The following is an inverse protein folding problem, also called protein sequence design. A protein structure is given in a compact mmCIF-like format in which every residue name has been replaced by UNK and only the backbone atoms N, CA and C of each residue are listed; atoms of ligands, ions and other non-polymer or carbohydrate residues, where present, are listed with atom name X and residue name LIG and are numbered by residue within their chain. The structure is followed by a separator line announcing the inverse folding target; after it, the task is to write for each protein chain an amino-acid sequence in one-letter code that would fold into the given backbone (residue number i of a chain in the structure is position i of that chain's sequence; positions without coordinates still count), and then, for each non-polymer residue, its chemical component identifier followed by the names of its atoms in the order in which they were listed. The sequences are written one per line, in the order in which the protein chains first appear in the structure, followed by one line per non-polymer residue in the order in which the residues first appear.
data_IF_660956674410
#
_entry.id   IF_660956674410
#
_cell.length_a   1.000
_cell.length_b   1.000
_cell.length_c   1.000
_cell.angle_alpha   90.00
_cell.angle_beta   90.00
_cell.angle_gamma   90.00
#
_symmetry.space_group_name_H-M   'P 1'
#
loop_
_entity.id
_entity.type
_entity.pdbx_description
1 polymer ?
#
# COMPACT_ATOMS: atom_id res chain seq x y z
N UNK A 1 -62.71 10.30 12.70
CA UNK A 1 -61.62 9.32 13.30
C UNK A 1 -60.55 9.25 12.36
N UNK A 2 -60.95 9.38 11.10
CA UNK A 2 -60.07 9.36 10.06
C UNK A 2 -58.81 10.20 10.02
N UNK A 3 -59.15 11.78 10.16
CA UNK A 3 -58.26 12.67 9.53
C UNK A 3 -57.26 12.88 10.91
N UNK A 4 -57.08 12.11 12.18
CA UNK A 4 -55.94 12.83 13.51
C UNK A 4 -55.16 11.42 13.20
N UNK A 5 -55.02 10.25 12.17
CA UNK A 5 -54.42 9.41 12.35
C UNK A 5 -53.77 9.80 11.01
N UNK A 6 -54.05 10.12 9.89
CA UNK A 6 -52.68 10.87 9.11
C UNK A 6 -52.05 12.15 9.72
N UNK A 7 -52.75 12.79 10.19
CA UNK A 7 -51.81 13.83 10.48
C UNK A 7 -50.43 13.56 11.83
N UNK A 8 -50.87 12.16 12.59
CA UNK A 8 -49.88 11.59 13.25
C UNK A 8 -48.85 10.88 12.48
N UNK A 9 -49.26 9.85 11.29
CA UNK A 9 -48.01 9.57 10.85
C UNK A 9 -47.21 10.54 9.73
N UNK A 10 -47.81 11.53 9.34
CA UNK A 10 -47.12 12.35 8.47
C UNK A 10 -46.56 13.83 9.48
N UNK A 11 -46.55 13.68 10.95
CA UNK A 11 -46.00 14.18 11.70
C UNK A 11 -44.83 13.40 12.04
N UNK A 12 -44.78 11.96 12.27
CA UNK A 12 -43.64 11.03 12.59
C UNK A 12 -42.42 10.78 11.17
N UNK A 13 -43.37 10.90 10.01
CA UNK A 13 -42.44 11.34 8.78
C UNK A 13 -41.81 13.08 8.74
N UNK A 14 -42.10 13.75 8.69
CA UNK A 14 -41.13 14.85 9.61
C UNK A 14 -40.52 15.05 9.83
N UNK A 15 -40.57 14.36 11.53
CA UNK A 15 -39.66 14.28 12.72
C UNK A 15 -38.41 13.69 12.26
N UNK A 16 -38.54 11.97 11.54
CA UNK A 16 -37.91 11.36 10.85
C UNK A 16 -36.64 12.05 9.74
N UNK A 17 -37.75 12.84 8.76
CA UNK A 17 -36.51 13.37 7.81
C UNK A 17 -35.79 14.44 8.46
N UNK A 18 -36.21 15.51 9.72
CA UNK A 18 -35.56 16.39 10.31
C UNK A 18 -33.95 15.29 10.59
N UNK A 19 -34.63 14.43 11.56
CA UNK A 19 -33.77 13.63 12.58
C UNK A 19 -32.44 13.16 11.43
N UNK A 20 -32.78 12.69 10.28
CA UNK A 20 -31.82 12.12 8.97
C UNK A 20 -30.65 13.68 8.44
N UNK A 21 -31.60 14.94 8.11
CA UNK A 21 -30.81 15.95 7.75
C UNK A 21 -29.76 16.70 9.08
N UNK A 22 -30.88 16.35 10.47
CA UNK A 22 -29.23 17.19 11.58
C UNK A 22 -28.33 16.20 11.45
N UNK A 23 -28.30 14.62 11.43
CA UNK A 23 -27.31 13.50 11.58
C UNK A 23 -26.84 13.93 10.18
N UNK A 24 -27.31 13.79 8.89
CA UNK A 24 -25.91 14.67 7.42
C UNK A 24 -25.69 15.64 8.18
N UNK A 25 -26.29 17.04 8.29
CA UNK A 25 -25.18 17.82 8.72
C UNK A 25 -24.24 18.44 9.85
N UNK A 26 -24.38 16.90 11.22
CA UNK A 26 -23.78 16.47 12.14
C UNK A 26 -22.13 16.25 11.20
N UNK A 27 -22.23 15.16 10.32
CA UNK A 27 -21.78 14.43 9.87
C UNK A 27 -20.56 15.34 8.73
N UNK A 28 -21.13 15.93 7.73
CA UNK A 28 -20.85 16.90 7.01
C UNK A 28 -19.79 18.27 7.98
N UNK A 29 -20.19 18.10 8.99
CA UNK A 29 -19.90 19.70 10.43
C UNK A 29 -18.52 18.68 10.78
N UNK A 30 -18.58 17.00 11.17
CA UNK A 30 -17.42 16.78 11.29
C UNK A 30 -16.07 16.86 10.41
N UNK A 31 -16.66 16.17 9.35
CA UNK A 31 -15.63 16.29 8.02
C UNK A 31 -14.94 17.71 7.67
N UNK A 32 -15.54 18.54 8.26
CA UNK A 32 -15.18 20.14 7.66
C UNK A 32 -14.43 20.05 8.83
N UNK A 33 -14.69 19.65 10.00
CA UNK A 33 -14.01 20.34 11.63
C UNK A 33 -12.85 19.28 11.28
N UNK A 34 -12.66 18.33 10.92
CA UNK A 34 -11.46 17.40 10.55
C UNK A 34 -10.44 18.06 9.12
N UNK A 35 -10.25 18.57 8.50
CA UNK A 35 -10.02 19.05 7.69
C UNK A 35 -9.57 20.54 8.03
N UNK A 36 -10.15 21.26 8.75
CA UNK A 36 -9.80 22.85 9.49
C UNK A 36 -8.54 22.47 10.56
N UNK A 37 -9.02 21.41 11.36
CA UNK A 37 -8.08 20.84 12.36
C UNK A 37 -6.58 20.52 11.54
N UNK A 38 -6.48 19.96 10.32
CA UNK A 38 -5.73 19.76 9.79
C UNK A 38 -4.26 20.64 9.20
N UNK A 39 -5.13 21.69 8.66
CA UNK A 39 -4.77 23.15 8.08
C UNK A 39 -4.14 23.80 9.04
N UNK A 40 -4.48 23.90 10.13
CA UNK A 40 -4.00 24.66 11.53
C UNK A 40 -2.21 24.30 11.82
N UNK A 41 -2.32 22.90 11.90
CA UNK A 41 -1.40 22.09 12.55
C UNK A 41 -0.14 22.27 11.78
N UNK A 42 -0.47 21.77 10.19
CA UNK A 42 0.16 21.87 9.88
C UNK A 42 0.96 23.20 9.30
N UNK A 43 0.08 24.79 10.06
CA UNK A 43 0.84 25.89 9.38
C UNK A 43 1.72 26.11 10.65
N UNK A 44 1.20 25.86 11.50
CA UNK A 44 2.79 25.84 12.92
C UNK A 44 3.63 25.10 13.30
N UNK A 45 3.54 23.88 12.36
CA UNK A 45 4.62 22.99 12.20
C UNK A 45 5.97 23.90 11.42
N UNK A 46 5.14 24.45 10.39
CA UNK A 46 6.22 25.15 9.14
C UNK A 46 6.50 26.34 9.85
N UNK A 47 5.98 27.03 11.04
CA UNK A 47 6.91 28.14 11.89
C UNK A 47 7.72 27.40 12.97
N UNK A 48 7.41 26.28 13.82
CA UNK A 48 8.50 25.58 14.19
C UNK A 48 9.90 25.05 13.61
N UNK A 49 9.09 24.70 12.22
CA UNK A 49 10.77 23.73 11.75
C UNK A 49 11.49 25.24 10.98
N UNK A 50 11.40 26.12 10.93
CA UNK A 50 11.86 27.52 10.97
C UNK A 50 12.58 28.13 11.75
N UNK A 51 12.46 27.82 12.97
CA UNK A 51 12.53 27.76 14.49
C UNK A 51 14.17 27.34 14.25
N UNK A 52 13.29 25.82 14.65
CA UNK A 52 13.99 24.96 14.53
C UNK A 52 16.01 24.78 13.86
N UNK A 53 16.01 25.32 12.75
CA UNK A 53 17.40 25.71 12.15
C UNK A 53 17.67 26.83 12.01
N UNK A 54 17.06 27.65 12.89
CA UNK A 54 18.05 29.04 12.93
C UNK A 54 18.68 28.63 14.26
N UNK A 55 18.52 27.65 14.80
CA UNK A 55 19.35 26.58 16.80
C UNK A 55 20.41 25.97 15.96
N UNK A 56 20.53 25.68 14.89
CA UNK A 56 21.99 24.70 14.60
C UNK A 56 22.96 25.20 14.18
N UNK A 57 24.05 26.02 14.62
CA UNK A 57 25.25 27.00 13.93
C UNK A 57 26.32 26.88 15.02
N UNK A 58 27.77 27.02 14.66
CA UNK A 58 28.69 27.29 15.49
C UNK A 58 28.87 25.72 16.73
N UNK A 59 29.99 25.56 16.18
CA UNK A 59 31.18 25.09 16.98
C UNK A 59 31.91 23.19 16.43
N UNK A 60 32.98 23.56 15.72
CA UNK A 60 34.32 23.87 16.09
C UNK A 60 35.45 22.62 16.20
N UNK A 61 36.25 22.45 14.89
CA UNK A 61 37.84 21.96 14.94
C UNK A 61 37.81 20.74 16.01
N UNK A 62 38.76 19.95 15.09
CA UNK A 62 40.61 19.04 14.72
C UNK A 62 40.82 19.08 16.02
N UNK A 63 41.44 18.04 16.04
CA UNK A 63 43.14 17.13 15.85
C UNK A 63 43.28 15.74 15.50
N UNK A 64 44.47 15.48 15.27
CA UNK A 64 44.49 14.31 14.00
C UNK A 64 45.90 14.09 15.11
N UNK A 65 46.25 12.62 15.28
CA UNK A 65 47.90 12.27 15.03
C UNK A 65 47.69 10.27 15.07
N UNK A 66 48.46 10.16 14.48
CA UNK A 66 48.44 9.07 13.68
C UNK A 66 49.94 8.27 14.58
N UNK A 67 50.09 6.66 14.81
CA UNK A 67 50.64 5.67 14.58
C UNK A 67 50.67 4.64 14.69
N UNK A 68 51.15 3.74 13.15
CA UNK A 68 51.15 2.74 13.44
C UNK A 68 51.88 1.39 14.12
N UNK A 69 51.82 0.21 14.12
CA UNK A 69 52.22 -0.94 14.22
C UNK A 69 51.51 -2.03 14.38
N UNK A 70 51.68 -3.34 13.45
CA UNK A 70 51.03 -4.27 13.60
C UNK A 70 52.32 -5.44 12.78
N UNK A 71 52.18 -6.74 13.14
CA UNK A 71 51.65 -8.45 13.87
C UNK A 71 53.04 -8.92 14.05
N UNK A 72 53.12 -9.63 14.78
CA UNK A 72 53.11 -11.34 14.63
C UNK A 72 53.49 -12.06 15.59
N UNK A 73 52.79 -13.45 15.51
CA UNK A 73 53.42 -14.84 16.14
C UNK A 73 53.13 -15.22 17.63
N UNK A 74 52.54 -16.10 17.52
CA UNK A 74 52.04 -17.00 19.21
C UNK A 74 51.41 -18.10 18.69
N UNK A 75 51.58 -19.88 18.01
CA UNK A 75 51.10 -20.41 17.98
C UNK A 75 51.31 -21.86 19.13
N UNK A 76 50.15 -21.86 20.00
CA UNK A 76 50.16 -22.64 20.34
C UNK A 76 48.27 -23.74 20.40
N UNK A 77 48.68 -24.53 19.88
CA UNK A 77 47.35 -26.08 20.60
C UNK A 77 47.76 -26.79 21.67
N UNK A 78 46.67 -26.35 22.35
CA UNK A 78 46.46 -27.54 23.76
C UNK A 78 44.93 -27.97 24.11
N UNK A 79 44.43 -29.01 23.42
CA UNK A 79 43.72 -29.42 24.95
C UNK A 79 42.04 -29.01 24.06
N UNK A 80 42.06 -30.95 23.70
CA UNK A 80 40.77 -31.23 23.42
C UNK A 80 39.26 -31.37 25.10
N UNK A 81 38.57 -30.58 24.53
CA UNK A 81 37.45 -30.93 25.69
C UNK A 81 36.16 -30.33 24.45
N UNK A 82 35.54 -32.06 24.74
CA UNK A 82 34.55 -32.32 24.09
C UNK A 82 33.18 -31.65 25.25
N UNK A 83 33.04 -30.37 24.88
CA UNK A 83 31.93 -29.77 25.75
C UNK A 83 30.59 -30.23 25.11
N UNK A 84 29.60 -30.42 25.31
CA UNK A 84 27.95 -30.80 24.96
C UNK A 84 27.59 -29.71 24.55
N UNK A 85 27.13 -29.53 23.05
CA UNK A 85 26.87 -28.44 22.50
C UNK A 85 25.17 -28.21 23.16
N UNK A 86 24.80 -27.42 24.20
CA UNK A 86 23.65 -26.87 24.58
C UNK A 86 23.14 -26.14 23.22
N UNK A 87 22.15 -26.55 22.96
CA UNK A 87 21.52 -25.49 22.09
C UNK A 87 21.07 -24.38 22.38
N UNK A 88 21.68 -23.10 21.46
CA UNK A 88 21.50 -21.79 21.11
C UNK A 88 19.93 -21.78 21.88
N UNK A 89 19.44 -21.60 22.87
CA UNK A 89 18.19 -20.79 22.75
C UNK A 89 17.30 -20.76 21.84
N UNK A 90 16.71 -20.51 20.72
CA UNK A 90 15.92 -20.26 19.63
C UNK A 90 15.09 -18.80 20.09
N UNK A 91 15.39 -17.49 19.22
CA UNK A 91 15.12 -16.28 19.87
C UNK A 91 13.80 -16.28 19.93
N UNK A 92 13.05 -15.82 20.72
CA UNK A 92 11.83 -15.94 20.65
C UNK A 92 11.09 -14.37 20.40
N UNK A 93 10.80 -14.14 19.21
CA UNK A 93 10.26 -12.82 18.87
C UNK A 93 9.00 -13.12 17.79
N UNK A 94 7.77 -11.52 17.84
CA UNK A 94 6.75 -12.15 17.16
C UNK A 94 6.85 -11.39 15.84
N UNK A 95 6.73 -12.24 14.97
CA UNK A 95 6.12 -11.80 13.15
C UNK A 95 5.11 -11.72 13.06
N UNK A 96 4.53 -11.63 12.06
CA UNK A 96 3.44 -11.92 11.48
C UNK A 96 3.03 -13.45 11.32
N UNK A 97 1.41 -13.39 11.73
CA UNK A 97 0.98 -14.74 11.95
C UNK A 97 0.24 -14.94 10.13
N UNK A 98 0.77 -15.91 9.58
CA UNK A 98 -0.24 -15.80 8.32
C UNK A 98 -1.41 -16.62 8.76
N UNK A 99 -1.75 -17.05 9.75
CA UNK A 99 -3.21 -17.42 9.97
C UNK A 99 -3.82 -16.65 10.45
N UNK A 100 -3.74 -15.32 10.46
CA UNK A 100 -4.96 -14.13 11.16
C UNK A 100 -5.95 -14.23 10.56
N UNK A 101 -6.72 -13.91 11.84
CA UNK A 101 -8.61 -13.74 11.68
C UNK A 101 -9.17 -12.37 11.69
N UNK A 102 -10.45 -12.25 11.52
CA UNK A 102 -11.01 -11.64 12.08
C UNK A 102 -11.15 -11.40 13.38
N UNK A 103 -10.83 -12.44 14.53
CA UNK A 103 -11.08 -12.95 15.56
C UNK A 103 -9.80 -12.26 16.40
N UNK A 104 -8.43 -12.08 15.57
CA UNK A 104 -7.21 -11.66 16.03
C UNK A 104 -7.59 -10.19 16.05
N UNK A 105 -8.46 -9.55 15.27
CA UNK A 105 -8.27 -8.36 15.20
C UNK A 105 -8.98 -7.35 16.63
N UNK A 106 -8.90 -5.79 16.94
CA UNK A 106 -9.31 -5.53 18.22
C UNK A 106 -10.87 -5.42 17.59
N UNK A 107 -11.79 -5.11 19.20
CA UNK A 107 -13.27 -5.10 18.85
C UNK A 107 -13.40 -3.76 17.77
N UNK A 108 -13.00 -3.09 18.02
CA UNK A 108 -13.01 -1.76 16.76
C UNK A 108 -13.16 -2.24 15.43
N UNK A 109 -12.06 -2.64 14.74
CA UNK A 109 -11.72 -3.16 13.77
C UNK A 109 -12.70 -4.17 13.41
N UNK A 110 -13.13 -5.38 14.28
CA UNK A 110 -14.10 -6.36 13.49
C UNK A 110 -15.34 -5.67 13.53
N UNK A 111 -15.51 -4.84 14.13
CA UNK A 111 -16.92 -4.34 13.50
C UNK A 111 -17.34 -3.38 12.66
N UNK A 112 -15.41 -2.76 11.92
CA UNK A 112 -15.69 -2.36 10.81
C UNK A 112 -15.36 -3.17 9.57
N UNK A 113 -15.00 -4.46 9.73
CA UNK A 113 -15.25 -5.86 8.58
C UNK A 113 -16.52 -6.08 8.83
N UNK A 114 -17.31 -6.22 9.51
CA UNK A 114 -18.61 -6.35 9.92
C UNK A 114 -19.59 -5.76 8.82
N UNK A 115 -19.53 -4.56 9.11
CA UNK A 115 -19.83 -3.15 8.24
C UNK A 115 -19.80 -3.25 7.00
N UNK A 116 -18.10 -3.22 6.58
CA UNK A 116 -17.86 -3.55 4.94
C UNK A 116 -18.91 -5.01 4.38
N UNK A 117 -18.53 -6.01 4.95
CA UNK A 117 -19.54 -6.71 4.83
C UNK A 117 -20.71 -6.46 4.61
N UNK A 118 -21.59 -6.03 5.24
CA UNK A 118 -22.67 -5.51 5.38
C UNK A 118 -22.92 -4.83 3.85
N UNK A 119 -22.45 -3.61 3.65
CA UNK A 119 -22.09 -2.60 2.93
C UNK A 119 -22.36 -2.97 1.40
N UNK A 120 -21.48 -3.82 1.28
CA UNK A 120 -20.71 -4.53 -0.28
C UNK A 120 -21.09 -3.90 -1.58
N UNK A 121 -19.76 -2.80 -1.14
CA UNK A 121 -20.28 -1.29 -2.19
C UNK A 121 -20.03 -1.96 -3.46
N UNK A 122 -19.23 -2.77 -3.85
CA UNK A 122 -19.14 -3.22 -4.96
C UNK A 122 -19.52 -4.30 -5.78
N UNK A 123 -21.13 -4.60 -5.05
CA UNK A 123 -21.73 -6.06 -5.42
C UNK A 123 -21.11 -6.94 -5.60
N UNK A 124 -19.97 -7.55 -4.29
CA UNK A 124 -19.41 -8.66 -4.89
C UNK A 124 -20.05 -9.57 -4.67
N UNK A 125 -20.60 -10.89 -5.23
CA UNK A 125 -20.77 -12.21 -4.82
C UNK A 125 -20.10 -13.06 -5.42
N UNK A 126 -19.06 -13.59 -4.61
CA UNK A 126 -17.98 -14.57 -4.96
C UNK A 126 -18.73 -15.60 -5.61
N UNK A 127 -18.56 -16.35 -6.26
CA UNK A 127 -18.89 -18.19 -6.86
C UNK A 127 -17.62 -18.73 -7.44
N UNK A 128 -16.18 -18.23 -6.53
CA UNK A 128 -15.69 -19.24 -6.73
C UNK A 128 -15.60 -20.54 -5.88
N UNK A 129 -14.46 -21.15 -5.81
CA UNK A 129 -14.43 -22.47 -4.33
C UNK A 129 -14.46 -21.60 -3.15
N UNK A 130 -15.01 -22.77 -2.48
CA UNK A 130 -15.66 -22.19 -1.04
C UNK A 130 -13.87 -21.54 0.01
N UNK A 131 -13.65 -20.66 0.44
CA UNK A 131 -12.80 -19.92 1.07
C UNK A 131 -12.33 -20.85 2.41
N UNK A 132 -10.99 -21.08 2.24
CA UNK A 132 -9.93 -21.46 3.17
C UNK A 132 -8.77 -22.35 2.14
N UNK A 133 -9.17 -22.65 1.49
CA UNK A 133 -8.22 -23.55 0.22
C UNK A 133 -6.70 -23.33 0.82
N UNK A 134 -6.07 -24.76 0.93
CA UNK A 134 -4.50 -24.25 1.21
C UNK A 134 -3.62 -25.04 0.35
N UNK A 135 -2.95 -23.62 -0.20
CA UNK A 135 -1.94 -23.77 -1.81
C UNK A 135 -1.00 -24.14 -0.65
N UNK A 136 0.21 -24.77 -1.26
CA UNK A 136 1.76 -24.94 -1.39
C UNK A 136 2.35 -23.30 -1.73
N UNK A 137 3.26 -22.98 -1.28
CA UNK A 137 3.66 -21.62 -1.79
C UNK A 137 4.11 -21.49 -3.20
N UNK A 138 4.85 -22.42 -3.52
CA UNK A 138 5.04 -22.79 -5.01
C UNK A 138 3.68 -22.82 -5.56
N UNK A 139 2.86 -23.07 -5.18
CA UNK A 139 1.18 -23.69 -6.38
C UNK A 139 1.05 -22.52 -6.01
N UNK A 140 0.84 -21.25 -5.13
CA UNK A 140 -0.10 -20.33 -4.88
C UNK A 140 1.05 -19.29 -5.73
N UNK A 141 2.23 -19.01 -6.12
CA UNK A 141 2.69 -18.36 -7.02
C UNK A 141 2.20 -18.85 -8.13
N UNK A 142 2.11 -20.19 -8.91
CA UNK A 142 1.43 -20.18 -9.92
C UNK A 142 0.57 -19.69 -10.53
N UNK A 143 -0.52 -19.91 -9.51
CA UNK A 143 -2.12 -19.32 -9.35
C UNK A 143 -2.20 -18.23 -9.23
N UNK A 144 -1.61 -17.38 -8.62
CA UNK A 144 -1.27 -15.47 -9.03
C UNK A 144 -0.96 -15.29 -10.63
N UNK A 145 0.30 -16.39 -10.75
CA UNK A 145 0.68 -16.27 -12.18
C UNK A 145 -0.34 -16.03 -13.36
N UNK A 146 -0.55 -16.94 -13.45
CA UNK A 146 -2.02 -17.54 -14.64
C UNK A 146 -3.12 -16.73 -14.26
N UNK A 147 -3.03 -16.39 -13.03
CA UNK A 147 -5.30 -16.13 -13.00
C UNK A 147 -5.10 -14.38 -12.44
N UNK A 148 -3.98 -13.89 -12.42
CA UNK A 148 -3.86 -12.23 -12.12
C UNK A 148 -3.39 -11.30 -13.16
N UNK A 149 -4.19 -10.89 -14.18
CA UNK A 149 -3.69 -10.63 -15.18
C UNK A 149 -3.25 -9.04 -15.08
N UNK A 150 -2.16 -8.64 -14.98
CA UNK A 150 -1.52 -7.49 -14.77
C UNK A 150 -1.31 -6.83 -16.02
N UNK A 151 -1.85 -6.01 -16.32
CA UNK A 151 -2.29 -5.06 -17.68
C UNK A 151 -2.66 -4.25 -17.16
N UNK A 152 -2.12 -3.01 -18.49
CA UNK A 152 -2.82 -1.53 -18.18
C UNK A 152 -3.95 -1.15 -19.23
N UNK A 153 -4.67 -0.60 -19.03
CA UNK A 153 -5.66 0.33 -20.53
C UNK A 153 -4.80 0.63 -21.42
N UNK A 154 -5.50 -0.19 -22.85
CA UNK A 154 -4.35 0.13 -23.89
C UNK A 154 -5.35 1.13 -25.23
N UNK A 155 -4.79 1.93 -26.11
CA UNK A 155 -5.69 2.55 -27.18
C UNK A 155 -6.84 1.71 -27.98
N UNK A 156 -6.16 0.09 -27.93
CA UNK A 156 -7.35 -0.73 -28.42
C UNK A 156 -8.44 -1.02 -27.59
N UNK A 157 -8.45 -0.54 -25.79
CA UNK A 157 -9.97 -0.97 -24.96
C UNK A 157 -10.80 -0.03 -25.28
N UNK A 158 -11.89 -0.20 -26.29
CA UNK A 158 -13.11 0.28 -26.20
C UNK A 158 -13.62 1.05 -24.65
N UNK A 159 -13.90 2.58 -24.45
CA UNK A 159 -14.05 3.65 -25.02
C UNK A 159 -12.60 4.03 -25.33
N UNK A 160 -11.40 3.75 -25.15
CA UNK A 160 -10.02 4.78 -24.73
C UNK A 160 -9.71 4.48 -26.36
N UNK A 161 -10.36 4.39 -27.18
CA UNK A 161 -9.88 4.22 -29.03
C UNK A 161 -11.13 5.21 -29.34
N UNK A 162 -11.71 6.15 -28.89
CA UNK A 162 -12.27 7.02 -29.43
C UNK A 162 -11.50 8.37 -29.54
N UNK A 163 -12.06 9.32 -30.01
CA UNK A 163 -11.38 10.66 -30.18
C UNK A 163 -11.19 11.50 -29.53
N UNK A 164 -11.76 11.45 -28.52
CA UNK A 164 -11.78 12.26 -27.18
C UNK A 164 -10.46 11.86 -26.37
N UNK A 165 -10.06 10.22 -26.82
CA UNK A 165 -9.09 9.63 -25.40
C UNK A 165 -7.71 9.40 -26.79
N UNK A 166 -7.59 10.11 -27.88
CA UNK A 166 -6.62 10.56 -28.57
C UNK A 166 -5.39 10.93 -28.02
N UNK A 167 -4.43 10.29 -28.44
CA UNK A 167 -2.89 10.83 -27.86
C UNK A 167 -2.73 11.08 -26.39
N UNK A 168 -3.87 10.41 -25.35
CA UNK A 168 -3.84 10.57 -23.65
C UNK A 168 -3.55 9.54 -23.30
N UNK A 169 -3.19 8.23 -23.69
CA UNK A 169 -2.56 6.69 -23.21
C UNK A 169 -0.99 7.02 -23.86
N UNK A 170 -0.43 6.05 -22.69
CA UNK A 170 1.22 5.98 -23.37
C UNK A 170 1.38 4.89 -24.65
N UNK A 171 1.76 5.27 -25.48
CA UNK A 171 2.28 4.47 -27.16
C UNK A 171 2.39 3.08 -26.91
N UNK A 172 3.21 2.94 -25.90
CA UNK A 172 4.05 2.01 -25.55
C UNK A 172 3.70 0.78 -24.22
N UNK A 173 3.80 -0.53 -24.25
CA UNK A 173 3.67 -1.13 -23.08
C UNK A 173 4.01 -0.55 -21.83
N UNK A 174 3.71 -1.14 -20.57
CA UNK A 174 4.70 -0.37 -19.16
C UNK A 174 5.71 -1.95 -19.37
N UNK A 175 5.61 -3.16 -19.77
CA UNK A 175 6.70 -3.93 -19.85
C UNK A 175 7.59 -3.83 -21.12
N UNK A 176 7.24 -2.72 -21.87
CA UNK A 176 8.36 -1.79 -23.06
C UNK A 176 9.23 -0.87 -21.99
N UNK A 177 8.69 -0.29 -21.45
CA UNK A 177 9.13 0.93 -20.12
C UNK A 177 9.62 0.62 -19.00
N UNK A 178 9.23 0.14 -18.54
CA UNK A 178 9.77 -0.89 -17.18
C UNK A 178 10.25 -2.20 -16.78
N UNK A 179 11.48 -2.67 -16.80
CA UNK A 179 12.16 -3.73 -16.56
C UNK A 179 12.29 -4.11 -17.73
N UNK A 180 12.73 -5.60 -17.58
CA UNK A 180 12.76 -6.48 -16.70
C UNK A 180 13.81 -6.11 -15.40
N UNK A 181 13.76 -6.03 -14.75
CA UNK A 181 14.94 -5.63 -13.27
C UNK A 181 15.24 -7.14 -12.84
N UNK A 182 16.58 -6.78 -11.92
CA UNK A 182 16.90 -8.50 -11.04
C UNK A 182 16.00 -7.88 -9.95
N UNK A 183 16.44 -6.75 -9.22
CA UNK A 183 16.22 -7.01 -7.64
C UNK A 183 15.31 -5.29 -7.34
N UNK A 184 13.97 -5.71 -7.02
CA UNK A 184 13.21 -4.30 -6.62
C UNK A 184 12.87 -4.36 -5.38
N UNK A 185 12.36 -2.36 -5.25
CA UNK A 185 11.52 -2.95 -3.58
C UNK A 185 10.65 -2.54 -3.51
N UNK A 186 9.53 -2.77 -2.98
CA UNK A 186 8.08 -2.07 -2.58
C UNK A 186 8.47 -1.62 -1.41
N UNK A 187 8.34 -0.01 -1.30
CA UNK A 187 8.19 0.76 -0.26
C UNK A 187 6.71 1.36 0.79
N UNK A 188 6.18 0.43 1.57
CA UNK A 188 4.79 0.99 2.14
C UNK A 188 5.15 2.61 2.57
N UNK A 189 3.55 2.58 2.68
CA UNK A 189 3.69 3.59 3.53
C UNK A 189 3.51 3.86 4.87
N UNK A 190 3.60 3.04 5.62
CA UNK A 190 3.66 2.65 7.05
C UNK A 190 4.37 3.36 7.75
N UNK A 191 3.83 4.08 8.91
CA UNK A 191 4.43 4.95 9.94
C UNK A 191 6.26 3.94 10.97
N UNK A 192 5.80 2.72 10.00
CA UNK A 192 7.17 2.04 11.22
C UNK A 192 8.39 2.22 10.31
N UNK A 193 8.29 2.83 8.92
CA UNK A 193 9.56 3.04 8.14
C UNK A 193 10.45 3.98 9.00
N UNK A 194 9.55 4.84 10.04
CA UNK A 194 10.36 6.25 10.90
C UNK A 194 11.77 5.21 12.02
N UNK A 195 12.85 6.67 11.86
CA UNK A 195 13.38 5.59 12.30
C UNK A 195 14.35 4.17 11.88
N UNK A 196 13.89 3.67 10.65
CA UNK A 196 14.43 2.52 10.18
C UNK A 196 15.61 2.27 9.27
N UNK A 197 16.35 3.69 9.25
CA UNK A 197 17.36 3.82 8.31
C UNK A 197 17.36 2.68 7.55
N UNK A 198 16.46 2.12 6.48
CA UNK A 198 16.68 1.31 5.43
C UNK A 198 16.76 1.90 3.86
N UNK A 199 16.91 3.20 4.31
CA UNK A 199 17.35 4.05 3.04
C UNK A 199 18.18 3.33 1.76
N UNK A 200 19.17 3.74 2.56
CA UNK A 200 20.52 3.17 1.74
C UNK A 200 20.20 1.29 0.99
N UNK A 201 19.68 0.50 1.87
CA UNK A 201 19.18 -0.74 1.71
C UNK A 201 18.17 -0.65 0.20
N UNK A 202 17.31 0.44 0.48
CA UNK A 202 16.40 0.21 -0.38
C UNK A 202 16.45 0.85 -2.38
N UNK A 203 16.96 1.72 -1.96
CA UNK A 203 18.15 2.60 -2.82
C UNK A 203 19.12 1.45 -3.94
N UNK A 204 19.57 0.33 -2.81
CA UNK A 204 20.16 -0.94 -3.87
C UNK A 204 19.56 -1.16 -4.82
N UNK A 205 18.63 -1.14 -4.83
CA UNK A 205 17.86 -1.89 -5.68
C UNK A 205 17.56 -1.41 -7.20
N UNK A 206 17.22 -2.31 -8.32
CA UNK A 206 17.59 -1.74 -9.83
C UNK A 206 15.98 -0.49 -10.10
N UNK A 207 15.20 -0.82 -9.37
CA UNK A 207 13.39 -0.41 -9.32
C UNK A 207 13.06 -0.22 -8.09
N UNK A 208 12.27 0.59 -7.53
CA UNK A 208 11.38 1.42 -6.03
C UNK A 208 10.12 1.43 -6.54
N UNK A 209 9.27 0.63 -6.01
CA UNK A 209 8.02 1.39 -6.24
C UNK A 209 7.53 2.05 -4.83
N UNK A 210 6.33 2.93 -4.72
CA UNK A 210 5.59 3.90 -4.08
C UNK A 210 4.86 4.11 -4.56
N UNK A 211 3.57 4.69 -2.86
CA UNK A 211 1.97 4.71 -3.43
C UNK A 211 2.12 5.91 -2.80
N UNK A 212 0.74 6.36 -3.66
CA UNK A 212 0.10 7.81 -3.50
C UNK A 212 1.15 9.03 -3.45
N UNK A 213 0.83 10.05 -2.56
CA UNK A 213 1.48 11.24 -2.20
C UNK A 213 2.95 10.59 -0.89
N UNK A 214 3.21 9.13 -1.20
CA UNK A 214 4.62 9.24 -0.17
C UNK A 214 5.98 10.28 -0.32
N UNK A 215 6.23 10.81 0.07
CA UNK A 215 7.37 11.77 -0.16
C UNK A 215 8.31 10.97 0.44
N UNK A 216 9.82 11.47 -0.67
CA UNK A 216 11.11 11.29 -0.50
C UNK A 216 11.70 11.95 0.69
N UNK A 217 11.19 13.46 -0.01
CA UNK A 217 11.92 14.40 0.91
C UNK A 217 11.39 14.98 2.19
N UNK A 218 12.83 14.75 2.74
CA UNK A 218 12.95 14.52 4.28
C UNK A 218 12.72 13.23 5.32
N UNK A 219 13.19 12.20 4.42
CA UNK A 219 12.73 11.01 5.06
C UNK A 219 13.82 9.72 4.22
N UNK A 220 14.93 10.56 3.61
CA UNK A 220 15.69 9.83 2.59
C UNK A 220 16.57 8.96 3.52
N UNK A 221 16.71 9.07 4.47
CA UNK A 221 17.65 7.76 5.51
C UNK A 221 16.73 6.44 6.33
N UNK A 222 15.55 6.98 6.16
CA UNK A 222 14.26 5.95 6.53
C UNK A 222 13.91 5.23 5.29
N UNK A 223 13.31 5.82 4.21
CA UNK A 223 12.86 5.67 2.30
C UNK A 223 13.27 5.18 1.13
N UNK A 224 15.02 6.10 1.07
CA UNK A 224 15.05 6.26 0.10
C UNK A 224 15.40 7.82 -0.46
N UNK A 225 16.10 7.51 -1.80
CA UNK A 225 16.10 8.54 -2.77
C UNK A 225 15.00 8.37 -3.96
N UNK A 226 15.22 7.41 -4.04
CA UNK A 226 14.78 7.14 -5.49
C UNK A 226 13.08 6.27 -5.61
N UNK A 227 12.61 7.04 -6.96
CA UNK A 227 11.00 7.12 -6.99
C UNK A 227 11.15 6.11 -8.57
N UNK A 228 10.99 4.81 -9.08
CA UNK A 228 10.99 4.40 -10.39
C UNK A 228 9.80 4.10 -10.74
N UNK A 229 8.34 3.60 -9.95
CA UNK A 229 6.94 3.40 -10.37
C UNK A 229 6.50 4.24 -9.02
N UNK A 230 5.47 4.71 -8.97
CA UNK A 230 4.53 5.43 -8.78
C UNK A 230 2.98 4.76 -8.84
N UNK A 231 2.38 4.00 -7.66
CA UNK A 231 1.27 3.48 -8.05
C UNK A 231 0.23 4.52 -7.16
N UNK A 232 -1.21 5.04 -8.25
CA UNK A 232 -1.96 5.60 -7.06
C UNK A 232 -3.21 5.57 -6.83
N UNK A 233 -4.11 5.73 -5.72
CA UNK A 233 -5.65 5.65 -6.03
C UNK A 233 -6.27 7.13 -7.21
N UNK A 234 -7.57 5.95 -7.86
CA UNK A 234 -7.95 7.28 -8.60
C UNK A 234 -8.79 8.58 -7.29
N UNK A 235 -9.27 8.56 -5.88
CA UNK A 235 -9.56 9.51 -5.06
C UNK A 235 -8.34 10.45 -4.98
N UNK A 236 -7.04 9.84 -5.11
CA UNK A 236 -5.88 10.67 -4.79
C UNK A 236 -5.92 11.88 -6.65
N UNK A 237 -5.71 11.29 -7.79
CA UNK A 237 -6.05 11.62 -8.89
C UNK A 237 -7.15 12.69 -8.98
N UNK A 238 -8.17 12.70 -8.05
CA UNK A 238 -9.33 13.07 -8.22
C UNK A 238 -9.81 14.44 -7.42
N UNK A 239 -9.43 14.08 -6.61
CA UNK A 239 -9.58 14.76 -5.23
C UNK A 239 -8.52 16.15 -4.74
N UNK A 240 -7.13 15.24 -4.61
CA UNK A 240 -6.34 15.98 -4.10
C UNK A 240 -5.14 16.67 -5.41
N UNK A 241 -5.63 18.19 -4.37
CA UNK A 241 -4.96 19.10 -5.78
C UNK A 241 -3.70 19.59 -5.94
N UNK A 242 -2.45 18.71 -4.78
CA UNK A 242 -1.25 18.84 -4.67
C UNK A 242 -0.77 17.64 -5.71
N UNK A 243 -1.44 17.19 -6.47
CA UNK A 243 -1.53 16.22 -7.62
C UNK A 243 -0.99 16.95 -8.74
N UNK A 244 -1.60 17.64 -9.65
CA UNK A 244 -1.74 18.56 -10.57
C UNK A 244 -0.39 19.70 -10.26
N UNK A 245 0.64 19.48 -9.19
CA UNK A 245 0.87 20.75 -8.61
C UNK A 245 2.69 20.49 -8.11
N UNK A 246 2.71 19.76 -7.20
CA UNK A 246 3.86 18.95 -6.60
C UNK A 246 4.89 18.18 -7.71
N UNK A 247 6.03 18.35 -7.54
CA UNK A 247 6.58 17.97 -8.35
C UNK A 247 7.13 16.37 -7.74
N UNK A 248 6.86 16.21 -6.92
CA UNK A 248 6.77 14.57 -6.54
C UNK A 248 6.19 13.55 -6.91
N UNK A 249 5.09 14.09 -7.81
CA UNK A 249 4.33 13.05 -8.74
C UNK A 249 5.51 13.01 -10.27
N UNK A 250 6.39 13.77 -10.55
CA UNK A 250 6.80 13.89 -11.96
C UNK A 250 8.17 12.85 -12.04
N UNK A 251 8.28 11.95 -11.15
CA UNK A 251 9.35 11.36 -11.01
C UNK A 251 8.91 10.09 -11.63
N UNK A 252 9.72 9.02 -12.81
CA UNK A 252 9.21 7.75 -12.47
C UNK A 252 8.17 7.51 -13.32
N UNK A 253 7.66 6.45 -13.39
CA UNK A 253 6.66 5.93 -14.23
C UNK A 253 5.08 5.91 -13.27
N UNK A 254 3.95 6.76 -13.24
CA UNK A 254 3.12 6.88 -13.03
C UNK A 254 2.08 5.46 -13.43
N UNK A 255 0.99 5.27 -12.31
CA UNK A 255 -0.18 4.22 -12.31
C UNK A 255 -0.85 4.81 -11.70
N UNK A 256 -2.13 4.84 -12.53
CA UNK A 256 -3.60 4.98 -11.49
C UNK A 256 -4.92 3.87 -11.57
N UNK A 257 -5.29 3.92 -10.67
CA UNK A 257 -5.96 2.45 -10.57
C UNK A 257 -7.10 2.89 -9.65
N UNK A 258 -8.42 2.23 -10.15
CA UNK A 258 -9.94 2.86 -9.46
C UNK A 258 -10.37 1.45 -9.12
N UNK A 259 -11.18 1.68 -8.43
CA UNK A 259 -12.48 -0.04 -8.00
C UNK A 259 -13.33 0.23 -8.81
N UNK A 260 -13.88 -0.85 -9.52
CA UNK A 260 -14.96 -1.22 -9.87
C UNK A 260 -15.79 -1.94 -9.40
N UNK A 261 -16.79 -1.82 -10.12
CA UNK A 261 -17.93 -2.76 -9.69
C UNK A 261 -17.06 -4.44 -9.63
N UNK A 262 -17.31 -5.42 -8.83
CA UNK A 262 -17.10 -6.66 -9.18
C UNK A 262 -17.31 -7.49 -10.70
N UNK A 263 -16.29 -7.67 -10.96
CA UNK A 263 -16.24 -8.54 -12.24
C UNK A 263 -16.77 -7.49 -14.02
N UNK A 264 -16.71 -5.57 -13.40
CA UNK A 264 -17.34 -5.03 -14.46
C UNK A 264 -15.74 -5.11 -15.24
N UNK A 265 -16.52 -5.43 -17.24
CA UNK A 265 -15.52 -4.48 -18.22
C UNK A 265 -15.41 -3.39 -18.11
N UNK A 266 -14.34 -3.20 -19.01
CA UNK A 266 -14.00 -1.89 -18.90
C UNK A 266 -14.91 -0.95 -19.45
N UNK A 267 -15.93 -0.85 -20.41
CA UNK A 267 -17.06 -0.07 -20.71
C UNK A 267 -17.88 0.16 -19.67
N UNK A 268 -18.08 -0.37 -19.15
CA UNK A 268 -19.41 -0.60 -17.97
C UNK A 268 -18.80 0.02 -16.71
N UNK A 269 -17.17 -0.14 -16.63
CA UNK A 269 -16.50 0.73 -15.57
C UNK A 269 -16.25 2.06 -15.54
N UNK A 270 -15.73 2.32 -17.34
CA UNK A 270 -16.01 3.74 -17.50
C UNK A 270 -16.80 4.67 -17.58
N UNK A 271 -18.09 4.02 -17.69
CA UNK A 271 -19.26 4.53 -17.22
C UNK A 271 -19.24 4.70 -15.67
N UNK A 272 -19.30 4.14 -14.87
CA UNK A 272 -19.38 4.43 -13.09
C UNK A 272 -17.92 4.31 -12.63
N UNK A 273 -16.85 4.74 -13.18
CA UNK A 273 -15.90 4.99 -11.96
C UNK A 273 -16.01 5.26 -10.46
N UNK A 274 -15.34 5.03 -9.56
CA UNK A 274 -15.56 5.00 -7.74
C UNK A 274 -15.28 6.67 -8.07
N UNK A 275 -14.10 7.13 -8.62
CA UNK A 275 -13.75 8.29 -8.55
C UNK A 275 -13.34 8.83 -9.77
N UNK A 276 -14.25 9.68 -10.91
CA UNK A 276 -14.35 10.11 -12.00
C UNK A 276 -12.48 10.73 -12.17
N UNK A 277 -11.67 10.21 -12.04
CA UNK A 277 -10.06 10.80 -12.46
C UNK A 277 -9.58 11.10 -13.80
N UNK A 278 -10.70 10.72 -15.14
CA UNK A 278 -10.08 10.88 -16.22
C UNK A 278 -10.13 12.32 -16.73
N UNK A 279 -10.60 13.26 -16.40
CA UNK A 279 -10.25 14.72 -16.11
C UNK A 279 -9.05 15.32 -15.85
N UNK A 280 -8.15 14.97 -14.43
CA UNK A 280 -7.13 15.08 -14.31
C UNK A 280 -6.28 14.69 -14.76
N UNK A 281 -6.24 13.36 -15.38
CA UNK A 281 -5.16 12.16 -15.99
C UNK A 281 -5.24 13.14 -17.30
N UNK A 282 -6.29 13.49 -17.72
CA UNK A 282 -6.05 14.03 -18.77
C UNK A 282 -5.24 15.26 -19.14
N UNK A 283 -5.18 16.12 -17.66
CA UNK A 283 -4.66 17.41 -17.14
C UNK A 283 -3.37 17.52 -17.28
N UNK A 284 -2.93 15.99 -15.86
CA UNK A 284 -1.64 15.90 -16.02
C UNK A 284 -0.95 15.07 -17.48
N UNK A 285 -1.60 14.44 -18.20
CA UNK A 285 -0.58 14.02 -19.56
C UNK A 285 -0.52 15.24 -20.30
N UNK A 286 -1.28 16.47 -20.25
CA UNK A 286 -1.12 17.44 -20.86
C UNK A 286 0.58 18.41 -20.25
N UNK A 287 0.65 18.18 -19.21
CA UNK A 287 1.48 19.24 -17.92
C UNK A 287 2.92 18.17 -18.47
N UNK A 288 2.82 16.91 -18.71
CA UNK A 288 3.68 15.85 -18.51
C UNK A 288 3.75 15.53 -19.62
N UNK A 289 3.71 15.22 -20.64
CA UNK A 289 3.18 14.65 -21.89
C UNK A 289 4.48 12.87 -21.91
N UNK A 290 5.59 12.99 -21.59
CA UNK A 290 7.10 12.61 -21.68
C UNK A 290 7.41 11.57 -20.44
N UNK A 291 6.36 11.91 -19.58
CA UNK A 291 6.14 10.92 -18.71
C UNK A 291 5.17 10.07 -18.41
N UNK A 292 5.55 8.11 -18.85
CA UNK A 292 5.16 7.91 -18.65
C UNK A 292 3.76 7.51 -17.59
N UNK A 293 2.29 7.35 -18.09
CA UNK A 293 1.08 7.36 -16.63
C UNK A 293 0.57 7.09 -17.19
N UNK A 294 0.36 4.91 -16.72
CA UNK A 294 -1.01 4.13 -17.16
C UNK A 294 -1.66 4.21 -16.10
N UNK A 295 -3.46 3.76 -16.75
CA UNK A 295 -4.17 3.22 -15.64
C UNK A 295 -4.26 1.89 -15.84
N UNK A 296 -4.57 1.22 -14.55
CA UNK A 296 -4.90 -0.49 -14.20
C UNK A 296 -5.70 -0.80 -14.91
N UNK A 297 -5.98 -1.86 -15.44
CA UNK A 297 -7.18 -2.50 -15.86
C UNK A 297 -8.45 -2.80 -14.64
N UNK A 298 -9.38 -2.28 -14.72
CA UNK A 298 -10.48 -2.44 -13.66
C UNK A 298 -10.75 -4.00 -12.87
N UNK A 299 -10.56 -5.22 -13.93
CA UNK A 299 -10.18 -6.35 -13.75
C UNK A 299 -9.31 -7.36 -12.74
N UNK A 300 -8.42 -6.70 -13.00
CA UNK A 300 -6.55 -7.42 -12.02
C UNK A 300 -7.08 -6.76 -10.47
N UNK A 301 -7.68 -5.72 -9.59
CA UNK A 301 -7.99 -5.69 -8.63
C UNK A 301 -9.19 -6.91 -7.98
N UNK A 302 -9.79 -7.51 -9.01
CA UNK A 302 -10.90 -7.81 -8.44
C UNK A 302 -10.10 -9.76 -8.52
N UNK A 303 -9.55 -10.06 -9.88
CA UNK A 303 -9.01 -11.54 -10.24
C UNK A 303 -7.83 -11.54 -8.67
N UNK A 304 -7.15 -10.19 -8.07
CA UNK A 304 -6.40 -10.29 -6.92
C UNK A 304 -7.50 -11.15 -5.77
N UNK A 305 -8.34 -10.14 -5.78
CA UNK A 305 -9.43 -10.57 -4.60
C UNK A 305 -10.08 -11.34 -4.37
N UNK A 306 -10.16 -12.44 -5.74
CA UNK A 306 -10.64 -13.87 -6.23
C UNK A 306 -9.68 -15.12 -5.25
N UNK A 307 -8.89 -14.59 -5.48
CA UNK A 307 -7.45 -15.86 -4.60
C UNK A 307 -7.63 -15.44 -3.24
N UNK A 308 -7.92 -13.89 -2.80
CA UNK A 308 -7.55 -13.65 -1.53
C UNK A 308 -8.47 -14.18 -0.83
N UNK A 309 -10.11 -14.30 -1.42
CA UNK A 309 -10.80 -14.85 -0.68
C UNK A 309 -11.05 -16.41 -0.59
N UNK A 310 -10.03 -17.42 -1.64
CA UNK A 310 -10.49 -18.22 -1.95
C UNK A 310 -9.20 -18.96 -0.63
N UNK A 311 -8.45 -18.37 -0.39
CA UNK A 311 -7.27 -18.72 0.53
C UNK A 311 -7.59 -18.64 1.70
N UNK A 312 -8.67 -17.18 2.21
CA UNK A 312 -8.88 -16.42 3.63
C UNK A 312 -9.93 -17.93 4.59
N UNK A 313 -10.03 -18.09 5.63
CA UNK A 313 -10.81 -18.57 6.27
C UNK A 313 -11.93 -18.19 6.55
N UNK A 314 -12.09 -17.14 6.37
CA UNK A 314 -13.51 -16.38 6.06
C UNK A 314 -13.39 -15.53 5.28
N UNK A 315 -14.79 -14.92 5.08
CA UNK A 315 -15.61 -13.85 4.04
C UNK A 315 -14.53 -12.95 4.61
N UNK A 316 -13.90 -12.12 3.24
CA UNK A 316 -12.64 -10.80 3.20
C UNK A 316 -13.97 -9.90 3.13
N UNK A 317 -13.51 -8.51 3.22
CA UNK A 317 -13.75 -7.17 2.97
C UNK A 317 -14.04 -7.29 1.66
N UNK A 318 -15.73 -7.08 1.11
CA UNK A 318 -15.99 -6.93 -0.37
C UNK A 318 -15.67 -5.48 -1.33
N UNK A 319 -14.34 -5.04 -0.96
CA UNK A 319 -13.66 -4.09 -1.62
C UNK A 319 -12.56 -4.87 -2.13
N UNK A 320 -11.56 -3.54 -2.83
CA UNK A 320 -10.59 -4.43 -3.54
C UNK A 320 -9.34 -4.37 -2.83
N UNK A 321 -8.52 -5.12 -2.93
CA UNK A 321 -7.07 -5.29 -2.17
C UNK A 321 -6.32 -3.62 -2.05
N UNK A 322 -5.03 -4.00 -0.98
CA UNK A 322 -4.90 -2.42 -0.72
C UNK A 322 -3.95 -2.36 -2.38
N UNK A 323 -3.85 -0.80 -2.23
CA UNK A 323 -2.61 -0.12 -3.56
C UNK A 323 -1.03 -1.41 -3.20
N UNK A 324 -1.34 -1.38 -1.93
CA UNK A 324 0.53 -2.11 -1.45
C UNK A 324 0.46 -3.45 -1.69
N UNK A 325 -0.91 -4.21 -2.10
CA UNK A 325 -0.84 -5.87 -2.69
C UNK A 325 -0.85 -5.70 -3.99
N UNK A 326 -1.50 -5.03 -4.92
CA UNK A 326 -1.70 -4.44 -6.42
C UNK A 326 -0.20 -3.95 -6.72
N UNK A 327 0.51 -3.16 -5.87
CA UNK A 327 2.41 -2.92 -6.23
C UNK A 327 2.88 -4.35 -6.17
N UNK A 328 2.98 -4.82 -4.95
CA UNK A 328 3.92 -6.37 -5.04
C UNK A 328 3.39 -7.39 -6.11
N UNK A 329 1.95 -7.19 -6.90
CA UNK A 329 1.87 -8.30 -7.78
C UNK A 329 2.52 -7.55 -9.46
N UNK A 330 2.35 -6.16 -9.38
CA UNK A 330 2.60 -5.69 -10.36
C UNK A 330 4.42 -5.71 -10.76
N UNK A 331 5.07 -5.75 -9.32
CA UNK A 331 6.73 -5.71 -9.29
C UNK A 331 7.10 -7.13 -9.16
N UNK A 332 5.88 -8.22 -8.88
CA UNK A 332 6.79 -9.35 -9.14
C UNK A 332 6.59 -10.01 -10.78
N UNK A 333 5.27 -8.77 -11.22
CA UNK A 333 5.44 -9.48 -13.36
C UNK A 333 6.54 -9.13 -13.93
N UNK A 334 7.44 -7.61 -13.10
CA UNK A 334 8.47 -6.81 -13.57
C UNK A 334 9.96 -6.89 -12.81
N UNK A 335 9.81 -7.75 -12.32
CA UNK A 335 11.24 -8.40 -11.59
C UNK A 335 11.40 -9.62 -10.82
N UNK A 336 12.76 -9.69 -10.93
CA UNK A 336 12.94 -11.40 -10.67
C UNK A 336 12.89 -11.70 -9.07
N UNK A 337 13.28 -10.57 -8.41
CA UNK A 337 13.34 -10.69 -6.74
C UNK A 337 12.65 -9.08 -6.30
N UNK A 338 11.77 -9.26 -5.58
CA UNK A 338 11.06 -7.95 -5.11
C UNK A 338 10.71 -8.31 -2.95
N UNK A 339 11.52 -6.95 -2.59
CA UNK A 339 11.78 -7.12 -1.19
C UNK A 339 10.76 -6.05 -0.96
N UNK A 340 9.96 -6.52 -0.07
CA UNK A 340 8.61 -5.95 0.77
C UNK A 340 9.16 -4.95 1.94
N UNK A 341 8.86 -3.86 1.52
CA UNK A 341 9.64 -3.27 3.15
C UNK A 341 8.61 -2.28 4.14
N UNK A 342 8.10 -3.03 5.46
CA UNK A 342 7.04 -2.30 6.13
C UNK A 342 5.63 -2.77 6.11
N UNK A 343 5.19 -3.77 5.10
CA UNK A 343 4.13 -4.35 4.68
C UNK A 343 3.69 -5.33 5.74
N UNK A 344 4.40 -6.06 5.77
CA UNK A 344 4.95 -6.90 7.57
C UNK A 344 5.63 -5.87 8.08
N UNK A 345 4.69 -5.46 9.23
CA UNK A 345 5.31 -4.65 10.34
C UNK A 345 6.60 -5.40 10.82
N UNK A 346 7.68 -4.54 11.48
CA UNK A 346 8.84 -5.06 12.17
C UNK A 346 8.65 -5.13 13.11
N UNK A 347 9.34 -4.91 14.20
CA UNK A 347 9.58 -4.35 15.84
C UNK A 347 9.28 -2.83 16.37
N UNK A 348 9.08 -1.97 15.06
CA UNK A 348 8.74 -0.89 14.89
C UNK A 348 7.11 -0.28 14.52
N UNK A 349 6.07 -1.71 14.69
CA UNK A 349 4.91 -1.70 14.68
C UNK A 349 4.57 -0.52 15.29
N UNK A 350 3.49 0.32 14.82
CA UNK A 350 3.33 1.65 15.44
C UNK A 350 1.41 1.72 14.90
N UNK A 351 1.17 2.44 15.53
CA UNK A 351 -0.52 2.86 15.27
C UNK A 351 -0.25 3.99 14.47
N UNK A 352 1.05 4.70 14.43
CA UNK A 352 1.35 5.99 13.22
C UNK A 352 0.59 5.53 11.73
N UNK A 353 -0.09 5.94 11.47
CA UNK A 353 -0.40 5.18 9.92
C UNK A 353 0.16 5.23 8.75
N UNK A 354 1.53 7.23 8.63
CA UNK A 354 2.17 6.72 7.46
C UNK A 354 3.74 7.38 8.31
N UNK A 355 4.74 7.20 7.79
CA UNK A 355 5.61 7.97 8.18
C UNK A 355 6.04 9.71 7.94
N UNK A 356 5.23 9.77 7.09
CA UNK A 356 5.03 11.13 6.55
C UNK A 356 3.80 12.29 7.15
N UNK A 357 3.26 11.28 8.12
CA UNK A 357 2.11 11.92 9.11
C UNK A 357 2.28 11.69 10.28
N UNK A 358 1.12 12.01 11.42
CA UNK A 358 1.31 12.45 12.72
C UNK A 358 -0.04 11.71 13.18
N UNK A 359 -1.15 11.31 12.19
CA UNK A 359 -1.96 10.53 13.01
C UNK A 359 -2.00 8.93 13.25
N UNK A 360 -2.73 8.78 14.25
CA UNK A 360 -2.69 7.34 14.60
C UNK A 360 -3.81 6.34 14.20
N UNK A 361 -4.12 5.35 13.46
CA UNK A 361 -5.05 4.37 12.91
C UNK A 361 -4.62 3.26 12.80
N UNK A 362 -4.79 2.47 13.92
CA UNK A 362 -3.89 0.65 13.70
C UNK A 362 -4.96 0.03 12.91
N UNK A 363 -5.91 0.59 11.70
CA UNK A 363 -6.77 0.44 10.68
C UNK A 363 -5.64 0.14 9.47
N UNK A 364 -4.80 1.06 9.54
CA UNK A 364 -3.77 1.03 8.38
C UNK A 364 -2.66 0.37 8.36
N UNK A 365 -2.80 -0.35 9.43
CA UNK A 365 -1.72 -1.51 9.42
C UNK A 365 -2.31 -3.31 9.70
N UNK A 366 -3.66 -3.05 10.28
CA UNK A 366 -4.60 -4.06 10.33
C UNK A 366 -5.55 -4.21 9.12
N UNK A 367 -5.91 -3.27 8.26
CA UNK A 367 -6.36 -2.92 7.67
C UNK A 367 -7.99 -2.14 8.33
N UNK A 368 -9.17 -1.87 7.11
CA UNK A 368 -10.21 -1.14 7.75
C UNK A 368 -11.08 -1.74 6.61
N UNK A 369 -11.11 -0.77 5.80
CA UNK A 369 -11.77 -0.71 4.13
C UNK A 369 -11.19 -2.07 3.37
N UNK A 370 -9.65 -2.39 2.74
CA UNK A 370 -8.76 -3.04 2.18
C UNK A 370 -9.27 -4.76 3.38
N UNK A 371 -9.25 -5.68 2.51
CA UNK A 371 -8.87 -6.70 3.06
C UNK A 371 -7.42 -6.88 3.54
N UNK A 372 -6.88 -6.00 3.85
CA UNK A 372 -4.95 -5.69 4.36
C UNK A 372 -4.51 -6.84 5.58
N UNK A 373 -5.52 -7.44 5.74
CA UNK A 373 -5.14 -8.77 7.19
C UNK A 373 -4.83 -10.04 6.08
N UNK A 374 -5.59 -10.12 5.12
CA UNK A 374 -5.82 -11.41 4.73
C UNK A 374 -4.24 -11.28 3.13
N UNK A 375 -4.39 -9.81 3.28
CA UNK A 375 -2.99 -9.73 1.92
C UNK A 375 -1.70 -9.77 2.43
N UNK A 376 -1.63 -9.74 3.99
CA UNK A 376 -0.65 -9.67 4.69
C UNK A 376 -0.40 -10.87 4.95
N UNK A 377 -1.52 -12.58 5.10
CA UNK A 377 -1.02 -13.39 5.26
C UNK A 377 -0.61 -13.93 3.90
N UNK A 378 -1.03 -13.56 2.95
CA UNK A 378 -0.74 -14.23 2.15
C UNK A 378 0.41 -13.68 1.48
N UNK A 379 1.36 -12.59 1.88
CA UNK A 379 2.91 -12.11 1.78
C UNK A 379 4.02 -12.40 2.76
N UNK A 380 2.97 -12.85 3.95
CA UNK A 380 4.43 -13.58 5.07
C UNK A 380 4.23 -15.51 4.29
N UNK A 381 3.29 -15.90 3.59
CA UNK A 381 2.70 -17.55 3.09
C UNK A 381 4.01 -17.59 2.10
N UNK A 382 3.76 -16.30 1.30
CA UNK A 382 4.88 -16.38 0.09
C UNK A 382 6.33 -16.00 0.35
N UNK A 383 6.74 -15.43 1.45
CA UNK A 383 8.25 -14.97 1.98
C UNK A 383 8.91 -16.21 1.89
N UNK A 384 10.39 -15.97 1.04
CA UNK A 384 11.30 -16.40 1.27
C UNK A 384 12.69 -16.03 2.10
N UNK A 385 12.26 -14.68 2.99
CA UNK A 385 13.10 -14.27 3.69
C UNK A 385 13.13 -15.24 5.15
N UNK A 386 13.84 -14.66 5.94
CA UNK A 386 13.56 -15.13 7.63
C UNK A 386 12.65 -14.19 8.49
N UNK A 387 12.17 -14.76 9.39
CA UNK A 387 11.85 -14.16 10.35
C UNK A 387 12.24 -13.05 10.82
N UNK A 388 13.28 -13.46 11.18
CA UNK A 388 14.58 -12.30 11.88
C UNK A 388 14.40 -11.09 10.63
N UNK A 389 14.28 -11.13 9.40
CA UNK A 389 14.69 -10.31 8.11
C UNK A 389 12.96 -9.10 8.33
N UNK A 390 12.50 -10.06 9.19
CA UNK A 390 10.80 -9.17 9.02
C UNK A 390 11.05 -8.55 10.28
N UNK A 391 11.48 -9.46 11.33
CA UNK A 391 11.31 -8.63 13.05
C UNK A 391 12.35 -7.08 12.90
N UNK A 392 13.61 -7.71 12.26
CA UNK A 392 14.13 -6.49 12.40
C UNK A 392 14.26 -4.82 11.29
N UNK A 393 14.13 -5.82 10.15
CA UNK A 393 14.54 -5.06 9.19
C UNK A 393 12.61 -4.78 8.23
N UNK A 394 11.59 -5.19 8.59
CA UNK A 394 10.01 -5.17 8.15
C UNK A 394 9.97 -5.92 6.89
N UNK A 395 11.11 -6.85 6.55
CA UNK A 395 11.37 -7.14 4.86
C UNK A 395 10.85 -8.61 4.68
N UNK A 396 9.82 -8.72 3.41
CA UNK A 396 9.69 -9.68 3.49
C UNK A 396 10.47 -9.80 1.86
N UNK A 397 10.53 -10.87 1.77
CA UNK A 397 11.28 -11.60 -0.22
C UNK A 397 10.10 -12.24 -0.84
N UNK A 398 10.09 -12.00 -1.86
CA UNK A 398 9.26 -12.82 -2.68
C UNK A 398 10.30 -12.17 -4.48
N UNK A 399 9.78 -13.94 -4.80
CA UNK A 399 10.42 -14.20 -6.25
C UNK A 399 9.32 -13.60 -7.53
N UNK A 400 10.21 -13.48 -8.04
CA UNK A 400 8.86 -12.93 -9.55
C UNK A 400 8.69 -13.76 -10.25
N UNK A 401 7.57 -13.48 -11.21
CA UNK A 401 6.99 -14.77 -11.87
C UNK A 401 7.72 -14.64 -12.90
N UNK A 402 8.91 -14.36 -13.19
CA UNK A 402 9.93 -14.43 -14.44
C UNK A 402 10.92 -15.83 -13.73
N UNK A 403 10.67 -16.49 -12.71
CA UNK A 403 11.76 -17.16 -12.05
C UNK A 403 10.99 -18.33 -11.54
N UNK A 404 9.94 -18.32 -11.25
CA UNK A 404 9.18 -19.71 -11.07
C UNK A 404 8.61 -20.84 -11.40
N UNK A 405 8.48 -21.81 -11.55
CA UNK A 405 8.06 -22.73 -12.08
C UNK A 405 6.94 -23.56 -12.15
N UNK A 406 6.04 -23.66 -12.82
CA UNK A 406 5.11 -24.30 -13.24
C UNK A 406 5.04 -25.23 -13.90
#
# INVERSE_FOLDING_TARGET
MIHTNLKKKFSCCVLVFLLFAVICVWKEKKKGSYYDSFKLQTKEFQVLKSLGKLAMGSDSQSVSSSSTQDPHRGRQTLGSLRGLAKAKPEASFQVWNKDSSSKNLIPRLQKIWKNYLSMNKYKVSYKGPGPGIKFSAEALRCHLRDHVNVSMVEVTDFPFNTSEWEGYLPKESIRTKAGPWGRCAVVSSAGSLKSSQLGREIDDHDAVLRFNGAPTANFQQDVGTKTTIRLMNSQLVTTEKRFLKDSLYNEGILIVWDPSVYHSDIPKWYQNPDYNFFNNYKTYRKLHPNQPFYILKPQMPWELWDILQEISPEEIQPNPPSSGMLGIIIMMTLCDQVDIYEFLPSKRKTDVCYYYQKFFDSACTMGAYHPLLYEKNLVKHLNQGTDEDIYLLGKATLPGFRTIHC
#
